data_IF_198299569634
#
_entry.id   IF_198299569634
#
_cell.length_a   1.000
_cell.length_b   1.000
_cell.length_c   1.000
_cell.angle_alpha   90.00
_cell.angle_beta   90.00
_cell.angle_gamma   90.00
#
_symmetry.space_group_name_H-M   'P 1'
#
loop_
_entity.id
_entity.type
_entity.pdbx_description
1 polymer ?
#
# COMPACT_ATOMS: atom_id res chain seq x y z
N UNK A 1 14.11 18.04 -2.83
CA UNK A 1 13.97 16.73 -3.71
C UNK A 1 12.82 15.94 -4.30
N UNK A 2 12.99 15.24 -5.76
CA UNK A 2 11.42 15.30 -5.88
C UNK A 2 11.02 13.71 -5.69
N UNK A 3 9.80 13.29 -5.09
CA UNK A 3 9.99 11.92 -4.58
C UNK A 3 9.57 11.62 -6.23
N UNK A 4 10.34 9.90 -5.85
CA UNK A 4 9.54 8.77 -7.02
C UNK A 4 7.98 8.45 -6.80
N UNK A 5 7.59 8.97 -8.20
CA UNK A 5 5.94 8.30 -7.94
C UNK A 5 6.21 6.40 -8.05
N UNK A 6 4.75 6.30 -7.08
CA UNK A 6 4.48 4.68 -6.94
C UNK A 6 3.77 4.28 -8.18
N UNK A 7 4.87 3.07 -8.82
CA UNK A 7 4.81 2.16 -10.09
C UNK A 7 3.59 1.58 -9.14
N UNK A 8 2.62 1.22 -10.29
CA UNK A 8 1.47 0.23 -9.99
C UNK A 8 1.95 -1.44 -10.93
N UNK A 9 2.10 -2.10 -9.93
CA UNK A 9 2.67 -3.82 -10.13
C UNK A 9 1.70 -4.25 -10.71
N UNK A 10 1.91 -3.90 -12.01
CA UNK A 10 0.96 -4.65 -13.15
C UNK A 10 1.64 -6.23 -13.01
N UNK A 11 1.17 -7.40 -12.26
CA UNK A 11 2.24 -8.37 -12.16
C UNK A 11 2.00 -9.71 -13.45
N UNK A 12 2.64 -10.29 -14.41
CA UNK A 12 2.21 -10.58 -15.21
C UNK A 12 3.77 -11.61 -15.25
N UNK A 13 3.81 -13.36 -15.13
CA UNK A 13 4.50 -14.53 -14.53
C UNK A 13 5.21 -15.04 -15.40
N UNK A 14 6.34 -15.91 -15.40
CA UNK A 14 6.96 -16.86 -14.45
C UNK A 14 7.03 -18.45 -15.43
N UNK A 15 8.03 -18.68 -15.28
CA UNK A 15 9.38 -19.25 -15.24
C UNK A 15 9.83 -20.54 -15.53
N UNK A 16 11.12 -20.52 -15.87
CA UNK A 16 12.13 -22.01 -16.17
C UNK A 16 12.38 -23.34 -14.73
N UNK A 17 12.71 -24.29 -15.19
CA UNK A 17 13.08 -25.14 -14.27
C UNK A 17 14.39 -26.16 -15.40
N UNK A 18 15.35 -25.89 -15.06
CA UNK A 18 16.22 -27.24 -14.84
C UNK A 18 16.77 -28.48 -16.52
N UNK A 19 18.06 -27.75 -17.02
CA UNK A 19 17.98 -28.53 -17.82
C UNK A 19 19.11 -29.76 -17.35
N UNK A 20 19.00 -31.34 -17.78
CA UNK A 20 19.20 -31.84 -18.03
C UNK A 20 19.34 -32.48 -19.19
N UNK A 21 20.60 -32.53 -19.85
CA UNK A 21 20.61 -33.59 -21.44
C UNK A 21 20.33 -34.44 -21.51
N UNK A 22 19.70 -35.54 -22.46
CA UNK A 22 20.21 -36.36 -22.84
C UNK A 22 19.18 -36.69 -24.01
N UNK A 23 19.23 -37.21 -24.93
CA UNK A 23 18.24 -37.27 -26.07
C UNK A 23 17.83 -38.69 -26.12
N UNK A 24 16.00 -38.61 -25.82
CA UNK A 24 15.47 -39.59 -26.99
C UNK A 24 14.12 -39.18 -27.23
N UNK A 25 13.61 -39.37 -28.69
CA UNK A 25 12.34 -39.30 -29.30
C UNK A 25 11.43 -39.71 -28.58
N UNK A 26 10.41 -38.66 -28.14
CA UNK A 26 8.92 -40.08 -27.41
C UNK A 26 7.99 -38.85 -27.70
N UNK A 27 6.85 -39.46 -28.39
CA UNK A 27 5.90 -38.82 -29.03
C UNK A 27 4.73 -38.60 -28.00
N UNK A 28 4.86 -38.06 -26.78
CA UNK A 28 3.95 -37.64 -25.69
C UNK A 28 3.43 -36.73 -25.93
N UNK A 29 1.89 -36.75 -25.34
CA UNK A 29 1.01 -35.79 -26.10
C UNK A 29 1.24 -33.88 -25.35
N UNK A 30 1.87 -33.49 -26.32
CA UNK A 30 2.80 -31.57 -26.18
C UNK A 30 1.40 -30.93 -25.52
N UNK A 31 1.27 -30.72 -24.54
CA UNK A 31 0.18 -29.66 -23.58
C UNK A 31 0.66 -28.29 -24.35
N UNK A 32 -0.07 -27.54 -24.82
CA UNK A 32 -0.09 -26.19 -25.76
C UNK A 32 1.12 -25.30 -24.53
N UNK A 33 2.08 -24.84 -25.53
CA UNK A 33 3.15 -24.02 -25.10
C UNK A 33 2.55 -22.79 -24.13
N UNK A 34 1.41 -22.05 -24.30
CA UNK A 34 0.86 -21.10 -23.57
C UNK A 34 -0.18 -21.67 -22.71
N UNK A 35 -0.42 -23.02 -22.61
CA UNK A 35 -1.08 -23.53 -21.12
C UNK A 35 -0.06 -23.72 -19.89
N UNK A 36 0.87 -24.26 -20.78
CA UNK A 36 2.19 -24.39 -19.59
C UNK A 36 2.39 -22.85 -19.11
N UNK A 37 2.92 -21.98 -19.82
CA UNK A 37 3.12 -20.73 -19.59
C UNK A 37 1.75 -20.53 -19.01
N UNK A 38 0.58 -20.58 -18.85
CA UNK A 38 -0.58 -19.56 -17.88
C UNK A 38 -0.27 -20.69 -16.66
N UNK A 39 0.28 -21.76 -16.44
CA UNK A 39 -0.19 -22.50 -15.18
C UNK A 39 0.97 -21.94 -14.39
N UNK A 40 2.23 -22.44 -14.41
CA UNK A 40 3.26 -21.85 -14.47
C UNK A 40 3.59 -20.27 -13.77
N UNK A 41 2.61 -19.12 -14.88
CA UNK A 41 2.18 -17.92 -14.69
C UNK A 41 1.18 -17.53 -13.35
N UNK A 42 0.65 -18.95 -13.01
CA UNK A 42 -0.60 -18.87 -12.30
C UNK A 42 -0.12 -19.03 -10.53
N UNK A 43 0.65 -20.21 -10.73
CA UNK A 43 1.75 -20.11 -9.56
C UNK A 43 1.99 -19.23 -8.85
N UNK A 44 3.06 -18.79 -10.06
CA UNK A 44 3.67 -17.59 -9.27
C UNK A 44 3.05 -16.39 -8.90
N UNK A 45 1.86 -15.98 -8.62
CA UNK A 45 0.90 -14.98 -8.50
C UNK A 45 0.79 -15.51 -7.31
N UNK A 46 0.15 -16.30 -6.99
CA UNK A 46 -0.15 -17.09 -5.86
C UNK A 46 0.92 -17.11 -4.90
N UNK A 47 2.27 -17.07 -4.70
CA UNK A 47 3.38 -17.52 -4.22
C UNK A 47 4.01 -15.67 -4.17
N UNK A 48 3.54 -14.47 -5.10
CA UNK A 48 3.99 -13.24 -4.74
C UNK A 48 2.64 -12.78 -3.69
N UNK A 49 1.47 -12.94 -4.21
CA UNK A 49 0.40 -12.67 -3.20
C UNK A 49 0.57 -13.06 -1.85
N UNK A 50 0.94 -14.50 -1.15
CA UNK A 50 1.39 -14.43 0.07
C UNK A 50 2.22 -14.35 0.51
N UNK A 51 3.64 -13.81 -0.13
CA UNK A 51 4.69 -13.16 0.42
C UNK A 51 4.29 -11.52 0.52
N UNK A 52 3.79 -11.35 -0.17
CA UNK A 52 2.83 -9.50 -0.02
C UNK A 52 2.24 -9.78 1.31
N UNK A 53 1.32 -10.59 2.18
CA UNK A 53 0.38 -11.08 2.65
C UNK A 53 1.23 -10.87 3.79
N UNK A 54 2.29 -11.89 3.66
CA UNK A 54 3.35 -12.04 5.07
C UNK A 54 4.39 -10.53 5.51
N UNK A 55 3.89 -9.65 4.19
CA UNK A 55 4.92 -8.73 4.61
C UNK A 55 4.15 -7.35 5.34
N UNK A 56 2.98 -7.38 4.58
CA UNK A 56 2.37 -6.69 5.31
C UNK A 56 1.63 -6.98 7.03
N UNK A 57 1.88 -8.28 6.98
CA UNK A 57 1.38 -8.61 8.73
C UNK A 57 2.49 -8.09 9.42
N UNK A 58 3.66 -8.47 9.21
CA UNK A 58 5.11 -7.94 9.69
C UNK A 58 4.93 -6.69 9.91
N UNK A 59 4.50 -5.59 9.01
CA UNK A 59 4.59 -4.12 8.95
C UNK A 59 3.29 -3.93 9.89
N UNK A 60 2.23 -4.56 10.25
CA UNK A 60 1.27 -4.29 10.93
C UNK A 60 2.26 -4.78 12.39
N UNK A 61 2.77 -5.62 12.79
CA UNK A 61 3.15 -6.35 13.95
C UNK A 61 4.36 -5.05 14.25
N UNK A 62 5.51 -4.56 13.47
CA UNK A 62 6.01 -3.69 13.40
C UNK A 62 5.62 -2.13 13.56
N UNK A 63 4.31 -1.98 13.17
CA UNK A 63 3.70 -0.39 13.82
C UNK A 63 3.19 -0.62 15.13
N UNK A 64 2.60 -2.05 15.50
CA UNK A 64 2.06 -2.09 17.01
C UNK A 64 2.73 -2.11 17.77
N UNK A 65 4.35 -2.50 17.77
CA UNK A 65 5.74 -2.71 18.54
C UNK A 65 6.18 -1.29 18.46
N UNK A 66 5.94 -0.35 17.85
CA UNK A 66 6.40 0.96 17.59
C UNK A 66 5.34 1.65 18.47
N UNK A 67 4.08 1.65 18.69
CA UNK A 67 3.25 1.82 19.56
C UNK A 67 3.18 1.74 21.16
N UNK A 68 4.03 0.13 21.18
CA UNK A 68 4.28 -0.02 22.39
C UNK A 68 5.52 0.51 23.00
N UNK A 69 6.43 0.82 22.24
CA UNK A 69 7.86 1.54 22.28
C UNK A 69 7.52 2.87 22.93
N UNK A 70 6.88 3.54 22.18
CA UNK A 70 6.46 4.80 22.50
C UNK A 70 5.44 5.01 23.88
N UNK A 71 4.81 3.92 24.31
CA UNK A 71 4.25 3.34 25.48
C UNK A 71 5.28 3.78 26.84
N UNK A 72 5.98 2.57 26.78
CA UNK A 72 6.82 2.39 27.43
C UNK A 72 7.86 3.49 27.57
N UNK A 73 8.61 4.22 26.10
CA UNK A 73 9.04 5.36 26.77
C UNK A 73 8.33 6.47 27.61
N UNK A 74 7.20 6.55 27.54
CA UNK A 74 6.32 7.62 27.99
C UNK A 74 6.09 7.11 29.56
N UNK A 75 5.99 5.89 30.06
CA UNK A 75 6.01 5.57 31.46
C UNK A 75 7.68 5.47 31.82
N UNK A 76 8.32 5.07 31.15
CA UNK A 76 9.80 5.84 31.59
C UNK A 76 9.59 6.85 32.20
N UNK A 77 9.84 7.82 31.19
CA UNK A 77 9.98 9.55 31.67
C UNK A 77 8.77 9.77 32.94
N UNK A 78 7.66 8.79 32.93
CA UNK A 78 6.94 9.30 34.04
C UNK A 78 7.79 8.69 35.33
N UNK A 79 7.92 7.71 35.47
CA UNK A 79 8.82 6.42 36.69
C UNK A 79 10.12 7.46 36.63
N UNK A 80 10.71 8.13 36.25
CA UNK A 80 12.11 9.35 35.91
C UNK A 80 11.52 10.37 37.11
N UNK A 81 10.20 10.92 36.70
CA UNK A 81 9.72 12.11 37.30
C UNK A 81 9.07 11.95 38.68
N UNK A 82 8.54 10.48 38.72
CA UNK A 82 8.23 10.20 40.19
C UNK A 82 9.89 10.05 41.35
N UNK A 83 10.62 9.35 40.23
CA UNK A 83 12.17 8.94 41.52
C UNK A 83 13.00 10.42 41.48
N UNK A 84 12.62 11.46 40.55
CA UNK A 84 13.04 12.74 40.62
C UNK A 84 12.84 13.44 41.69
N UNK A 85 10.94 13.55 42.05
CA UNK A 85 10.72 13.84 43.17
C UNK A 85 10.91 13.67 44.53
N UNK A 86 11.24 12.16 44.82
CA UNK A 86 11.30 11.68 45.92
C UNK A 86 13.27 11.60 46.42
N UNK A 87 13.90 11.59 45.36
CA UNK A 87 15.79 12.30 45.79
C UNK A 87 15.59 12.75 46.55
N UNK A 88 14.93 13.83 46.62
CA UNK A 88 15.21 15.17 47.66
C UNK A 88 14.98 15.03 49.03
N UNK A 89 13.61 14.48 49.30
CA UNK A 89 13.61 13.69 50.51
C UNK A 89 14.13 12.72 51.01
N UNK A 90 14.30 11.88 50.18
CA UNK A 90 15.45 10.57 50.42
C UNK A 90 16.78 11.17 50.98
N UNK A 91 17.20 12.10 50.51
CA UNK A 91 18.51 12.86 50.36
C UNK A 91 18.64 13.64 51.94
N UNK A 92 17.89 14.29 52.23
CA UNK A 92 17.60 14.59 53.58
C UNK A 92 17.38 13.75 54.65
N UNK A 93 16.78 12.92 54.53
CA UNK A 93 16.68 11.58 55.20
C UNK A 93 17.83 10.86 55.58
N UNK A 94 18.92 10.76 54.61
CA UNK A 94 19.93 10.11 54.14
C UNK A 94 20.95 10.92 55.46
N UNK A 95 20.87 12.40 54.97
CA UNK A 95 21.59 13.24 55.99
C UNK A 95 21.45 13.51 57.33
N UNK A 96 19.97 13.50 57.66
CA UNK A 96 19.77 13.06 58.86
C UNK A 96 19.85 12.05 60.04
N UNK A 97 19.86 11.01 59.15
CA UNK A 97 20.20 9.38 59.42
C UNK A 97 21.81 9.58 59.96
N UNK A 98 22.69 9.72 59.27
CA UNK A 98 23.92 9.80 59.35
C UNK A 98 24.38 11.12 60.36
N UNK A 99 23.74 12.11 60.52
CA UNK A 99 24.02 13.27 61.30
C UNK A 99 23.42 12.65 63.22
N UNK A 100 22.56 11.97 62.92
CA UNK A 100 21.98 11.33 64.21
C UNK A 100 22.37 10.32 64.92
N UNK A 101 22.78 9.45 64.02
CA UNK A 101 23.87 8.62 64.44
C UNK A 101 24.88 8.60 65.69
N UNK A 102 24.95 9.80 65.90
CA UNK A 102 26.07 9.91 67.28
C UNK A 102 25.04 10.73 67.92
N UNK A 103 24.30 10.90 67.77
CA UNK A 103 23.44 11.93 69.27
C UNK A 103 22.26 11.39 70.03
N UNK A 104 21.43 11.11 69.44
CA UNK A 104 20.13 10.76 69.43
C UNK A 104 19.77 9.48 69.91
N UNK A 105 20.46 8.39 70.14
CA UNK A 105 19.60 7.37 70.49
C UNK A 105 19.76 7.08 72.19
N UNK A 106 21.08 8.09 73.20
CA UNK A 106 21.37 7.48 73.86
C UNK A 106 20.77 8.74 75.29
N UNK A 107 19.83 9.37 74.20
CA UNK A 107 19.34 10.61 75.45
C UNK A 107 18.45 10.29 75.96
N UNK A 108 17.40 9.36 74.91
CA UNK A 108 15.80 9.44 75.77
C UNK A 108 15.76 8.67 76.93
N UNK A 109 16.52 8.29 76.91
CA UNK A 109 16.46 6.97 78.12
C UNK A 109 16.75 7.64 79.35
N UNK A 110 17.38 8.73 79.62
CA UNK A 110 17.95 9.39 80.88
C UNK A 110 17.24 10.28 81.62
N UNK A 111 16.37 10.87 80.60
CA UNK A 111 15.30 12.19 81.13
C UNK A 111 13.96 11.80 82.01
N UNK A 112 14.69 12.30 83.43
CA UNK A 112 13.78 12.08 84.60
C UNK A 112 12.68 12.68 84.28
N UNK A 113 11.07 12.61 83.40
CA UNK A 113 10.13 13.24 82.60
C UNK A 113 9.38 11.96 83.05
N UNK A 114 7.58 12.40 83.15
CA UNK A 114 6.44 11.90 83.21
C UNK A 114 6.44 10.92 82.26
N UNK A 115 5.95 9.60 82.88
CA UNK A 115 5.56 8.59 81.40
C UNK A 115 4.75 8.72 80.04
N UNK A 116 4.02 9.70 80.68
CA UNK A 116 3.23 9.55 79.35
C UNK A 116 4.31 10.33 78.30
N UNK A 117 5.06 11.24 78.74
CA UNK A 117 5.73 12.15 77.82
C UNK A 117 6.29 11.20 76.84
N UNK A 118 7.64 9.93 78.11
CA UNK A 118 8.41 9.02 77.37
C UNK A 118 7.91 7.95 76.19
N UNK A 119 6.03 7.52 76.43
CA UNK A 119 5.34 7.03 76.21
C UNK A 119 5.29 7.71 74.43
N UNK A 120 5.07 8.65 74.69
CA UNK A 120 4.58 9.97 72.93
C UNK A 120 6.01 9.82 72.48
N UNK A 121 7.28 10.22 73.33
CA UNK A 121 8.83 9.84 72.10
C UNK A 121 8.79 8.47 72.06
N UNK A 122 8.61 7.38 72.61
CA UNK A 122 8.20 6.13 71.31
C UNK A 122 7.92 5.97 70.49
N UNK A 123 6.76 6.47 70.64
CA UNK A 123 5.54 6.17 69.17
C UNK A 123 6.29 7.26 68.22
N UNK A 124 6.47 8.23 68.56
CA UNK A 124 7.03 9.89 67.50
C UNK A 124 8.17 8.70 66.68
N UNK A 125 8.98 8.55 67.61
CA UNK A 125 10.38 7.49 66.79
C UNK A 125 9.92 6.41 66.27
N UNK A 126 8.55 5.96 66.20
CA UNK A 126 8.38 4.73 66.00
C UNK A 126 7.54 4.84 64.56
N UNK A 127 6.63 6.29 64.25
CA UNK A 127 6.23 6.70 63.39
C UNK A 127 7.06 7.27 62.45
N UNK A 128 8.19 7.92 62.74
CA UNK A 128 9.14 8.36 62.08
C UNK A 128 10.09 7.02 61.65
N UNK A 129 10.73 6.12 62.04
CA UNK A 129 11.19 4.82 61.39
C UNK A 129 10.58 4.00 60.38
N UNK A 130 8.56 4.04 60.70
CA UNK A 130 8.10 3.25 59.64
C UNK A 130 7.74 4.60 58.26
N UNK A 131 7.79 5.64 58.65
CA UNK A 131 7.79 6.44 57.61
C UNK A 131 8.92 6.67 56.50
N UNK A 132 9.91 6.30 57.27
CA UNK A 132 11.12 6.44 56.49
C UNK A 132 11.57 5.12 55.71
N UNK A 133 11.27 4.16 56.68
CA UNK A 133 11.11 2.61 55.83
C UNK A 133 10.00 3.01 54.50
N UNK A 134 9.56 3.38 54.67
CA UNK A 134 7.98 3.62 53.19
C UNK A 134 8.91 4.13 52.39
N UNK A 135 9.79 5.22 52.72
CA UNK A 135 9.99 6.31 51.57
C UNK A 135 10.97 5.43 50.95
N UNK A 136 12.16 4.61 51.56
CA UNK A 136 13.32 3.65 50.89
C UNK A 136 12.60 2.48 50.28
N UNK A 137 11.56 1.90 51.08
CA UNK A 137 10.63 0.73 49.59
C UNK A 137 9.96 1.99 48.72
N UNK A 138 9.29 2.59 48.74
CA UNK A 138 8.92 3.45 47.74
C UNK A 138 9.97 3.68 46.92
N UNK A 139 11.36 4.09 47.36
CA UNK A 139 12.29 4.44 46.01
C UNK A 139 12.64 3.74 45.44
N UNK A 140 12.83 1.73 46.09
CA UNK A 140 13.17 0.85 45.66
C UNK A 140 12.38 0.30 44.39
N UNK A 141 11.39 0.45 44.50
CA UNK A 141 10.45 0.14 43.95
C UNK A 141 10.26 0.88 42.41
N UNK A 142 10.01 2.03 42.83
CA UNK A 142 10.49 3.17 41.48
C UNK A 142 11.65 2.65 40.64
N UNK A 143 12.89 2.57 41.45
CA UNK A 143 14.24 2.09 40.57
C UNK A 143 13.93 1.09 40.08
N UNK A 144 13.28 0.18 40.20
CA UNK A 144 12.94 -1.52 40.01
C UNK A 144 12.00 -1.34 38.70
N UNK A 145 11.09 -0.29 38.76
CA UNK A 145 10.24 -0.15 37.67
C UNK A 145 11.03 1.07 36.15
N UNK A 146 12.21 1.62 36.97
CA UNK A 146 12.13 2.49 36.03
C UNK A 146 13.91 1.42 35.32
N UNK A 147 14.13 0.29 36.00
CA UNK A 147 14.88 -0.36 35.43
C UNK A 147 14.88 -1.48 34.20
N UNK A 148 13.39 -2.02 34.70
CA UNK A 148 12.50 -2.44 34.15
C UNK A 148 11.89 -2.20 32.96
N UNK A 149 11.47 -0.94 32.66
CA UNK A 149 10.94 0.00 31.56
C UNK A 149 12.12 0.67 30.99
N UNK A 150 13.07 0.74 30.89
CA UNK A 150 14.39 1.06 30.07
C UNK A 150 14.86 -0.25 29.54
N UNK A 151 14.93 -1.43 29.88
CA UNK A 151 15.19 -2.75 29.78
C UNK A 151 14.53 -2.87 28.91
N UNK A 152 12.99 -3.20 28.44
CA UNK A 152 12.23 -2.99 27.57
C UNK A 152 12.12 -2.24 26.48
N UNK A 153 12.21 -0.87 26.83
CA UNK A 153 12.42 0.16 26.12
C UNK A 153 13.86 -0.17 25.02
N UNK A 154 14.83 -0.49 25.33
CA UNK A 154 15.82 -0.87 24.76
C UNK A 154 15.70 -2.60 24.07
N UNK A 155 14.87 -3.16 24.38
CA UNK A 155 14.91 -4.33 23.39
C UNK A 155 14.02 -4.35 22.69
N UNK A 156 12.47 -3.11 22.94
CA UNK A 156 11.47 -2.82 21.73
C UNK A 156 12.78 -2.14 20.61
N UNK A 157 13.57 -1.35 21.05
CA UNK A 157 14.11 -0.23 19.93
C UNK A 157 14.95 -1.48 18.94
N UNK A 158 15.80 -2.04 19.81
CA UNK A 158 16.75 -3.26 18.99
C UNK A 158 16.00 -3.63 18.16
N UNK A 159 14.42 -4.83 18.20
CA UNK A 159 13.93 -5.92 17.51
C UNK A 159 13.58 -4.54 16.65
N UNK A 160 12.94 -3.35 16.72
CA UNK A 160 11.96 -2.29 15.82
C UNK A 160 13.28 -2.21 14.56
N UNK A 161 14.43 -1.72 15.09
CA UNK A 161 15.24 -1.19 14.12
C UNK A 161 15.80 -2.64 13.16
N UNK A 162 15.82 -3.79 13.96
CA UNK A 162 15.92 -5.56 12.74
C UNK A 162 14.73 -5.19 12.28
N UNK A 163 13.82 -5.73 12.60
CA UNK A 163 12.57 -5.68 11.94
C UNK A 163 12.27 -4.92 10.49
N UNK A 164 12.83 -3.72 10.82
CA UNK A 164 12.59 -2.44 9.76
C UNK A 164 13.50 -2.52 8.43
N UNK A 165 14.95 -2.95 9.14
CA UNK A 165 15.97 -3.29 8.01
C UNK A 165 15.51 -4.53 7.46
N UNK A 166 14.87 -5.73 7.81
CA UNK A 166 14.49 -6.94 7.15
C UNK A 166 13.66 -6.56 6.41
N UNK A 167 12.28 -6.01 6.78
CA UNK A 167 11.10 -5.44 5.99
C UNK A 167 11.61 -4.96 4.63
N UNK A 168 12.54 -3.94 4.53
CA UNK A 168 12.85 -2.97 3.74
C UNK A 168 13.68 -3.91 2.61
N UNK A 169 14.51 -5.04 3.09
CA UNK A 169 15.28 -6.14 2.25
C UNK A 169 14.02 -6.66 1.86
N UNK A 170 12.79 -7.75 2.73
CA UNK A 170 11.99 -7.97 1.90
C UNK A 170 11.55 -7.71 0.59
N UNK A 171 10.72 -6.53 0.99
CA UNK A 171 10.02 -5.47 0.04
C UNK A 171 11.05 -5.15 -1.35
N UNK A 172 12.49 -5.00 -1.32
CA UNK A 172 13.12 -4.93 -2.55
C UNK A 172 13.26 -6.09 -3.10
N UNK A 173 13.47 -7.53 -2.19
CA UNK A 173 13.69 -8.92 -3.14
C UNK A 173 12.29 -8.99 -3.70
N UNK A 174 11.73 -8.80 -3.00
CA UNK A 174 10.01 -8.81 -3.69
C UNK A 174 9.94 -7.83 -5.25
N UNK A 175 10.66 -6.55 -5.28
CA UNK A 175 10.21 -6.02 -6.07
C UNK A 175 11.39 -6.57 -7.34
N UNK A 176 12.42 -6.69 -6.94
CA UNK A 176 13.63 -7.55 -8.01
C UNK A 176 13.15 -9.05 -8.22
N UNK A 177 12.62 -9.77 -7.67
CA UNK A 177 11.80 -10.56 -7.90
C UNK A 177 10.79 -10.56 -9.09
N UNK A 178 9.90 -9.39 -8.73
CA UNK A 178 8.46 -9.35 -9.62
C UNK A 178 9.02 -8.71 -11.31
N UNK A 179 10.13 -7.83 -11.33
CA UNK A 179 10.94 -6.73 -12.17
C UNK A 179 11.52 -8.21 -12.81
N UNK A 180 12.22 -9.28 -12.57
CA UNK A 180 13.22 -10.30 -13.23
C UNK A 180 11.59 -11.07 -13.48
N UNK A 181 10.87 -11.74 -13.33
CA UNK A 181 9.88 -12.51 -13.83
C UNK A 181 9.19 -11.65 -15.21
N UNK A 182 8.72 -10.46 -14.95
CA UNK A 182 8.48 -9.69 -16.25
C UNK A 182 8.87 -9.70 -17.50
N UNK A 183 10.85 -9.43 -17.00
CA UNK A 183 11.59 -9.86 -18.10
C UNK A 183 11.90 -10.54 -19.06
N UNK A 184 11.44 -11.74 -17.76
CA UNK A 184 11.75 -13.25 -18.55
C UNK A 184 10.05 -13.54 -19.37
N UNK A 185 9.16 -13.48 -18.68
CA UNK A 185 7.59 -13.73 -19.81
C UNK A 185 7.77 -12.91 -20.80
N UNK A 186 8.42 -11.05 -20.89
CA UNK A 186 7.93 -10.73 -21.97
C UNK A 186 8.97 -11.23 -23.17
N UNK A 187 10.80 -12.14 -22.99
CA UNK A 187 11.27 -12.26 -23.79
C UNK A 187 10.78 -13.84 -24.20
N UNK A 188 9.85 -14.58 -23.38
CA UNK A 188 9.07 -15.41 -24.06
C UNK A 188 8.17 -15.41 -25.35
N UNK A 189 7.29 -14.26 -24.68
CA UNK A 189 6.12 -14.18 -25.61
C UNK A 189 6.83 -13.15 -26.90
N UNK A 190 8.18 -12.89 -27.00
CA UNK A 190 8.69 -12.42 -27.96
C UNK A 190 9.38 -13.52 -28.85
N UNK A 191 9.94 -14.83 -28.18
CA UNK A 191 10.53 -16.36 -29.46
C UNK A 191 9.05 -16.74 -29.84
N UNK A 192 7.58 -16.43 -29.24
CA UNK A 192 6.79 -17.03 -29.57
C UNK A 192 5.72 -15.66 -30.80
N UNK A 193 6.51 -15.33 -30.94
CA UNK A 193 6.02 -14.58 -31.68
C UNK A 193 4.95 -12.94 -31.81
N UNK A 194 4.56 -13.30 -30.38
CA UNK A 194 3.03 -13.43 -29.75
C UNK A 194 2.87 -11.78 -30.48
N UNK A 195 2.17 -11.31 -31.17
CA UNK A 195 2.37 -9.76 -31.39
C UNK A 195 1.90 -8.45 -30.20
N UNK A 196 1.86 -7.55 -30.38
CA UNK A 196 2.25 -6.35 -28.83
C UNK A 196 0.55 -6.43 -28.59
N UNK A 197 -0.41 -6.72 -29.64
CA UNK A 197 -1.62 -7.13 -29.29
C UNK A 197 -2.23 -8.10 -28.81
N UNK A 198 -1.69 -9.15 -28.99
CA UNK A 198 -2.03 -10.51 -28.75
C UNK A 198 -1.14 -10.28 -27.16
N UNK A 199 -0.04 -10.17 -26.57
CA UNK A 199 -0.01 -10.07 -25.29
C UNK A 199 -0.89 -9.37 -24.22
N UNK A 200 -1.43 -8.16 -25.02
CA UNK A 200 -2.36 -7.05 -24.64
C UNK A 200 -3.57 -7.98 -24.02
N UNK A 201 -4.04 -8.93 -25.02
CA UNK A 201 -5.10 -9.78 -24.86
C UNK A 201 -4.73 -10.60 -23.77
N UNK A 202 -3.90 -11.82 -24.03
CA UNK A 202 -3.67 -12.22 -22.95
C UNK A 202 -3.68 -11.72 -21.32
N UNK A 203 -3.27 -10.74 -21.32
CA UNK A 203 -3.06 -9.57 -19.71
C UNK A 203 -4.36 -9.54 -19.44
N UNK A 204 -5.37 -9.72 -20.40
CA UNK A 204 -6.79 -8.61 -20.16
C UNK A 204 -8.40 -9.79 -20.24
N UNK A 205 -8.21 -9.99 -18.40
CA UNK A 205 -9.17 -11.18 -18.45
C UNK A 205 -10.60 -10.36 -18.88
N UNK A 206 -11.56 -11.17 -19.62
CA UNK A 206 -12.92 -10.34 -19.98
C UNK A 206 -13.73 -10.55 -18.71
N UNK A 207 -13.79 -11.63 -17.63
CA UNK A 207 -14.24 -11.60 -16.25
C UNK A 207 -14.27 -10.26 -15.74
N UNK A 208 -13.39 -9.44 -15.80
CA UNK A 208 -13.42 -8.38 -14.78
C UNK A 208 -14.17 -7.45 -15.34
N UNK A 209 -14.79 -7.68 -16.57
CA UNK A 209 -15.61 -6.46 -17.10
C UNK A 209 -17.19 -6.67 -16.30
N UNK A 210 -17.50 -7.87 -15.91
CA UNK A 210 -18.25 -8.03 -14.88
C UNK A 210 -18.08 -7.87 -13.35
N UNK A 211 -17.05 -8.05 -13.19
CA UNK A 211 -16.32 -7.35 -11.94
C UNK A 211 -16.85 -6.09 -11.76
N UNK A 212 -16.53 -5.05 -12.83
CA UNK A 212 -15.89 -3.77 -13.03
C UNK A 212 -17.94 -2.97 -12.70
N UNK A 213 -18.91 -3.84 -13.25
CA UNK A 213 -19.94 -2.77 -13.09
C UNK A 213 -20.34 -2.91 -11.97
N UNK A 214 -20.11 -3.72 -10.76
CA UNK A 214 -20.43 -3.49 -9.23
C UNK A 214 -19.44 -2.18 -8.71
N UNK A 215 -18.84 -1.27 -9.30
CA UNK A 215 -18.28 -0.18 -8.60
C UNK A 215 -19.05 1.41 -9.55
N UNK A 216 -19.64 2.58 -8.77
CA UNK A 216 -20.21 3.38 -9.09
C UNK A 216 -18.82 4.30 -10.47
N UNK A 217 -19.64 5.10 -11.05
CA UNK A 217 -19.00 5.67 -12.23
C UNK A 217 -17.72 6.30 -11.61
N UNK A 218 -16.59 6.19 -11.76
CA UNK A 218 -15.52 6.57 -11.61
C UNK A 218 -14.99 6.26 -10.35
N UNK A 219 -15.00 5.23 -9.97
CA UNK A 219 -14.60 4.54 -8.91
C UNK A 219 -14.33 3.00 -9.08
N UNK A 220 -13.92 2.89 -10.61
CA UNK A 220 -13.65 1.20 -10.65
C UNK A 220 -12.35 1.34 -10.44
N UNK A 221 -11.59 0.17 -8.93
CA UNK A 221 -10.21 -0.43 -9.00
C UNK A 221 -9.20 -0.50 -10.38
N UNK A 222 -7.91 0.41 -10.21
CA UNK A 222 -6.97 0.01 -11.48
C UNK A 222 -6.95 -1.90 -11.56
N UNK A 223 -7.02 -2.18 -10.79
CA UNK A 223 -6.71 -4.14 -11.13
C UNK A 223 -8.07 -4.66 -12.00
N UNK A 224 -9.30 -3.89 -12.21
CA UNK A 224 -10.30 -4.34 -13.08
C UNK A 224 -10.07 -3.23 -14.18
N UNK A 225 -9.12 -2.53 -14.44
CA UNK A 225 -9.09 -1.88 -16.11
C UNK A 225 -7.40 -2.57 -16.72
N UNK A 226 -8.19 -2.74 -17.48
CA UNK A 226 -6.98 -3.22 -18.87
C UNK A 226 -6.28 -1.84 -19.54
N UNK A 227 -4.49 -2.13 -19.03
CA UNK A 227 -4.44 -0.96 -20.05
C UNK A 227 -4.00 -1.07 -21.41
N UNK A 228 -4.21 -0.14 -21.95
CA UNK A 228 -3.69 0.09 -23.19
C UNK A 228 -2.49 0.43 -24.38
N UNK A 229 -2.08 -0.08 -25.78
CA UNK A 229 -1.43 -0.30 -26.08
C UNK A 229 -0.61 1.28 -26.24
N UNK A 230 -1.18 2.30 -25.73
CA UNK A 230 -0.76 3.98 -25.99
C UNK A 230 -0.09 4.11 -24.74
N UNK A 231 1.41 4.77 -25.35
CA UNK A 231 2.57 4.88 -23.99
C UNK A 231 2.18 5.53 -23.32
N UNK A 232 0.79 6.70 -23.14
CA UNK A 232 0.11 6.86 -21.54
C UNK A 232 -0.19 6.57 -20.62
N UNK A 233 -0.48 5.35 -20.55
CA UNK A 233 -1.05 4.26 -19.31
C UNK A 233 -2.27 4.35 -19.55
N UNK A 234 -3.52 4.98 -20.19
CA UNK A 234 -4.82 5.02 -20.53
C UNK A 234 -4.87 3.32 -20.31
N UNK A 235 -6.07 3.23 -19.13
CA UNK A 235 -7.05 1.92 -19.41
C UNK A 235 -8.40 2.09 -19.71
N UNK A 236 -8.99 0.83 -20.09
CA UNK A 236 -10.47 0.16 -19.77
C UNK A 236 -10.76 -0.33 -19.60
N UNK A 237 -12.25 -0.63 -19.43
CA UNK A 237 -12.88 -1.93 -18.77
C UNK A 237 -12.66 -2.81 -19.81
N UNK A 238 -12.46 -4.31 -19.04
CA UNK A 238 -11.97 -5.01 -19.76
C UNK A 238 -12.16 -5.59 -21.48
N UNK A 239 -13.70 -5.70 -21.14
CA UNK A 239 -14.91 -5.71 -22.44
C UNK A 239 -14.42 -4.67 -23.74
N UNK A 240 -14.59 -3.30 -23.39
CA UNK A 240 -14.04 -1.84 -23.81
C UNK A 240 -12.56 -2.36 -24.40
N UNK A 241 -11.73 -2.93 -23.60
CA UNK A 241 -10.28 -2.42 -23.96
C UNK A 241 -9.73 -3.66 -24.55
N UNK A 242 -10.34 -4.81 -25.02
CA UNK A 242 -10.22 -6.12 -26.04
C UNK A 242 -10.69 -5.59 -27.15
N UNK A 243 -12.15 -5.01 -27.33
CA UNK A 243 -12.47 -4.48 -28.42
C UNK A 243 -12.00 -3.63 -28.80
N UNK A 244 -11.57 -2.26 -28.47
CA UNK A 244 -10.37 -1.40 -28.79
C UNK A 244 -8.75 -2.13 -29.40
N UNK A 245 -8.77 -2.86 -29.06
CA UNK A 245 -7.30 -3.39 -29.47
C UNK A 245 -7.68 -4.31 -30.70
N UNK A 246 -8.75 -4.83 -31.23
CA UNK A 246 -9.27 -5.27 -32.12
C UNK A 246 -9.15 -3.92 -33.37
N UNK A 247 -9.50 -2.62 -33.00
CA UNK A 247 -10.31 -1.75 -33.64
C UNK A 247 -8.72 -1.03 -34.02
N UNK A 248 -8.31 -1.19 -32.85
CA UNK A 248 -6.41 -0.60 -33.17
C UNK A 248 -5.58 -1.13 -34.04
N UNK A 249 -6.05 -2.33 -33.98
CA UNK A 249 -5.00 -3.74 -35.37
C UNK A 249 -5.79 -3.25 -36.53
N UNK A 250 -7.11 -2.97 -36.73
CA UNK A 250 -7.71 -2.34 -38.12
C UNK A 250 -7.75 -1.42 -38.75
N UNK A 251 -7.13 -0.08 -37.53
CA UNK A 251 -6.85 1.02 -38.47
C UNK A 251 -5.35 0.99 -38.15
N UNK A 252 -3.91 0.18 -37.56
CA UNK A 252 -3.38 0.15 -38.14
C UNK A 252 -3.07 -0.63 -39.34
N UNK A 253 -3.78 -1.22 -40.07
CA UNK A 253 -3.45 -2.05 -41.10
C UNK A 253 -3.97 -0.85 -42.73
N UNK A 254 -4.80 -0.03 -41.98
CA UNK A 254 -5.12 1.12 -42.87
C UNK A 254 -4.59 2.65 -42.96
N UNK A 255 -3.84 2.71 -41.80
CA UNK A 255 -3.27 4.09 -41.69
C UNK A 255 -1.61 3.45 -41.00
N UNK A 256 -1.31 2.87 -41.18
CA UNK A 256 0.51 2.16 -41.00
C UNK A 256 0.63 2.66 -39.38
N UNK A 257 0.00 3.07 -38.58
CA UNK A 257 0.47 3.56 -36.97
C UNK A 257 -1.11 3.27 -36.02
N UNK A 258 -0.49 2.64 -34.79
CA UNK A 258 -1.83 2.78 -33.70
C UNK A 258 -2.62 4.42 -33.32
N UNK A 259 -3.51 3.99 -33.05
CA UNK A 259 -4.32 4.60 -32.89
C UNK A 259 -3.72 6.01 -31.67
N UNK A 260 -4.54 6.95 -31.77
CA UNK A 260 -4.28 8.34 -30.87
C UNK A 260 -4.99 7.93 -29.96
N UNK A 261 -4.54 8.37 -28.58
CA UNK A 261 -5.86 8.30 -27.54
C UNK A 261 -5.61 9.66 -26.71
N UNK A 262 -6.43 10.77 -26.11
CA UNK A 262 -6.33 11.48 -25.36
C UNK A 262 -6.78 11.22 -24.03
N UNK A 263 -7.78 10.43 -23.68
CA UNK A 263 -8.61 9.97 -23.05
C UNK A 263 -9.14 8.90 -23.10
N UNK A 264 -9.48 8.29 -21.66
CA UNK A 264 -10.23 6.85 -21.49
C UNK A 264 -10.57 6.92 -20.59
N UNK A 265 -10.59 5.94 -19.29
CA UNK A 265 -11.08 5.71 -18.02
C UNK A 265 -10.60 7.03 -17.35
N UNK A 266 -11.93 7.90 -16.77
CA UNK A 266 -11.29 8.57 -15.83
C UNK A 266 -12.04 8.46 -14.65
N UNK A 267 -11.31 8.88 -13.73
CA UNK A 267 -11.88 8.53 -12.28
C UNK A 267 -12.66 9.51 -11.65
N UNK A 268 -13.37 9.76 -10.63
CA UNK A 268 -14.38 10.42 -10.22
C UNK A 268 -13.81 11.81 -9.45
N UNK A 269 -12.67 11.66 -8.90
CA UNK A 269 -12.27 12.97 -8.63
C UNK A 269 -11.39 13.21 -9.62
N UNK A 270 -10.89 12.83 -10.53
CA UNK A 270 -10.32 13.62 -12.10
C UNK A 270 -11.70 14.02 -12.50
N UNK A 271 -12.41 13.40 -12.66
CA UNK A 271 -14.26 14.25 -12.83
C UNK A 271 -14.81 15.12 -11.99
N UNK A 272 -14.17 15.34 -11.31
CA UNK A 272 -14.72 16.62 -9.92
C UNK A 272 -13.46 18.05 -10.49
N UNK A 273 -12.30 17.43 -10.93
CA UNK A 273 -11.80 18.46 -11.27
C UNK A 273 -11.92 18.76 -12.77
N UNK A 274 -12.10 18.35 -13.60
CA UNK A 274 -12.06 18.70 -15.06
C UNK A 274 -13.86 19.13 -14.87
N UNK A 275 -14.41 18.98 -13.82
CA UNK A 275 -15.70 19.53 -13.98
C UNK A 275 -15.78 21.38 -13.30
N UNK A 276 -14.82 21.37 -12.42
CA UNK A 276 -14.86 22.63 -11.70
C UNK A 276 -13.93 23.79 -12.68
N UNK A 277 -13.05 22.73 -13.88
CA UNK A 277 -12.15 23.60 -14.57
C UNK A 277 -12.57 24.01 -16.12
N UNK A 278 -14.07 23.31 -16.34
CA UNK A 278 -14.58 23.49 -17.29
C UNK A 278 -16.20 23.36 -17.56
N UNK A 279 -16.74 24.08 -16.81
CA UNK A 279 -18.41 24.69 -16.01
C UNK A 279 -19.03 24.16 -18.00
N UNK A 280 -20.32 23.46 -18.02
CA UNK A 280 -20.51 23.30 -19.13
C UNK A 280 -20.39 22.43 -20.22
N UNK A 281 -19.03 22.37 -20.25
CA UNK A 281 -18.32 21.22 -21.17
C UNK A 281 -18.13 19.97 -20.30
N UNK A 282 -18.57 19.68 -19.52
CA UNK A 282 -18.08 18.72 -18.41
C UNK A 282 -19.47 18.10 -18.10
N UNK A 283 -19.34 16.38 -18.68
CA UNK A 283 -20.39 15.78 -17.46
C UNK A 283 -20.19 15.99 -15.69
N UNK A 284 -21.38 15.67 -15.58
CA UNK A 284 -21.70 16.09 -13.74
C UNK A 284 -21.05 14.94 -13.28
N UNK A 285 -20.17 14.96 -12.28
CA UNK A 285 -19.39 13.86 -11.58
C UNK A 285 -20.12 12.42 -11.61
N UNK A 286 -19.66 11.66 -11.85
CA UNK A 286 -20.46 10.26 -11.67
C UNK A 286 -21.33 9.80 -12.71
N UNK A 287 -21.87 10.93 -13.88
CA UNK A 287 -22.11 10.54 -15.20
C UNK A 287 -21.68 10.02 -16.22
N UNK A 288 -20.57 10.63 -16.44
CA UNK A 288 -19.87 10.20 -17.57
C UNK A 288 -19.35 8.81 -18.00
N UNK A 289 -19.61 8.68 -19.38
CA UNK A 289 -18.96 7.61 -19.76
C UNK A 289 -17.81 6.84 -19.79
N UNK A 290 -16.46 7.75 -19.51
CA UNK A 290 -15.41 7.44 -19.28
C UNK A 290 -15.34 6.75 -17.97
N UNK A 291 -15.96 7.04 -17.01
CA UNK A 291 -15.71 6.57 -15.18
C UNK A 291 -16.21 5.41 -15.44
N UNK A 292 -17.12 5.13 -16.57
CA UNK A 292 -17.69 3.66 -16.62
C UNK A 292 -16.46 2.76 -17.49
N UNK A 293 -15.56 3.38 -17.78
CA UNK A 293 -14.33 2.57 -18.53
C UNK A 293 -14.86 2.51 -19.95
N UNK A 294 -15.90 3.14 -20.59
CA UNK A 294 -16.50 2.66 -22.00
C UNK A 294 -16.36 3.58 -23.38
N UNK A 295 -15.59 5.12 -22.46
CA UNK A 295 -15.48 5.98 -23.25
C UNK A 295 -13.93 6.34 -23.62
N UNK A 296 -13.35 6.82 -25.25
CA UNK A 296 -12.52 7.05 -25.54
C UNK A 296 -12.02 8.66 -26.22
N UNK A 297 -11.24 9.28 -25.87
CA UNK A 297 -11.23 10.51 -26.67
C UNK A 297 -9.75 10.26 -27.65
N UNK A 298 -10.02 10.28 -28.72
CA UNK A 298 -8.89 9.56 -29.80
C UNK A 298 -8.51 11.18 -30.73
N UNK A 299 -7.32 11.36 -31.22
CA UNK A 299 -6.65 11.78 -32.16
C UNK A 299 -6.30 11.45 -33.23
N UNK A 300 -4.97 12.26 -33.60
CA UNK A 300 -4.16 11.77 -34.59
C UNK A 300 -5.17 11.89 -36.07
N UNK A 301 -6.37 12.54 -36.33
CA UNK A 301 -7.04 12.70 -37.67
C UNK A 301 -8.63 12.55 -36.85
N UNK A 302 -8.79 11.71 -36.06
CA UNK A 302 -10.40 10.99 -35.39
C UNK A 302 -10.73 12.35 -35.12
N UNK A 303 -10.12 13.06 -34.40
CA UNK A 303 -10.63 14.39 -33.45
C UNK A 303 -11.22 15.62 -34.58
N UNK A 304 -11.14 15.51 -35.91
CA UNK A 304 -11.76 15.99 -37.14
C UNK A 304 -12.77 15.44 -37.86
N UNK A 305 -14.06 15.89 -37.66
CA UNK A 305 -15.32 15.61 -38.65
C UNK A 305 -14.50 15.69 -40.29
N UNK A 306 -15.02 14.64 -40.69
CA UNK A 306 -15.18 14.91 -42.69
C UNK A 306 -13.30 14.19 -42.59
N UNK A 307 -12.32 14.17 -42.04
CA UNK A 307 -11.29 13.46 -41.64
C UNK A 307 -11.53 11.97 -42.23
N UNK A 308 -10.19 11.72 -43.20
CA UNK A 308 -9.77 10.05 -43.75
C UNK A 308 -10.09 8.98 -42.50
N UNK A 309 -9.55 9.38 -41.23
CA UNK A 309 -9.72 9.16 -40.12
C UNK A 309 -10.97 9.15 -39.60
N UNK A 310 -11.73 10.02 -39.42
CA UNK A 310 -13.07 9.90 -38.53
C UNK A 310 -14.00 9.36 -39.64
N UNK A 311 -13.95 9.63 -40.73
CA UNK A 311 -15.08 8.66 -41.68
C UNK A 311 -14.71 7.50 -41.74
N UNK A 312 -13.37 6.85 -41.78
CA UNK A 312 -13.21 5.21 -41.41
C UNK A 312 -13.83 4.82 -40.26
N UNK A 313 -13.64 5.89 -39.00
CA UNK A 313 -13.78 5.01 -37.80
C UNK A 313 -15.57 4.91 -37.84
N UNK A 314 -16.55 6.14 -38.61
CA UNK A 314 -17.50 5.78 -38.70
C UNK A 314 -17.99 4.58 -39.52
N UNK A 315 -17.23 4.48 -40.27
CA UNK A 315 -17.58 2.83 -41.29
C UNK A 315 -16.85 1.79 -40.50
N UNK A 316 -16.25 1.75 -39.51
CA UNK A 316 -15.68 0.42 -39.13
C UNK A 316 -15.66 -0.06 -37.51
N UNK A 317 -15.91 1.46 -36.81
CA UNK A 317 -15.73 0.99 -35.22
C UNK A 317 -16.95 -0.12 -34.79
N UNK A 318 -17.96 0.28 -35.37
CA UNK A 318 -19.07 -0.57 -34.97
C UNK A 318 -18.92 -1.77 -35.15
N UNK A 319 -18.04 -2.62 -36.18
CA UNK A 319 -18.22 -3.84 -36.02
C UNK A 319 -17.14 -4.04 -34.56
N UNK A 320 -16.54 -3.44 -34.01
CA UNK A 320 -15.96 -4.07 -32.91
C UNK A 320 -16.75 -3.48 -31.62
N UNK A 321 -18.18 -2.49 -31.65
CA UNK A 321 -18.77 -2.06 -30.11
C UNK A 321 -18.56 -1.10 -30.19
N UNK A 322 -17.77 -0.32 -30.96
CA UNK A 322 -17.58 1.22 -31.21
C UNK A 322 -18.19 2.04 -31.57
N UNK A 323 -18.62 3.37 -31.03
CA UNK A 323 -19.71 4.37 -31.90
C UNK A 323 -19.72 5.54 -31.33
N UNK A 324 -19.96 6.31 -32.96
CA UNK A 324 -19.56 7.69 -32.24
C UNK A 324 -21.24 7.92 -32.35
N UNK A 325 -21.50 8.30 -30.56
CA UNK A 325 -22.71 8.47 -30.44
C UNK A 325 -23.75 9.44 -30.53
N UNK A 326 -25.20 9.49 -30.64
CA UNK A 326 -25.39 10.39 -31.58
C UNK A 326 -25.47 12.12 -31.08
N UNK A 327 -25.18 11.58 -29.98
CA UNK A 327 -25.67 13.45 -29.29
C UNK A 327 -23.98 14.53 -29.52
N UNK A 328 -23.16 13.09 -29.55
CA UNK A 328 -21.59 14.14 -30.07
C UNK A 328 -21.19 14.98 -31.49
N UNK A 329 -22.52 14.57 -32.07
CA UNK A 329 -22.47 15.53 -33.73
C UNK A 329 -23.47 16.66 -33.40
N UNK A 330 -23.49 17.11 -32.51
CA UNK A 330 -24.69 18.25 -32.14
C UNK A 330 -23.91 18.78 -30.99
N UNK A 331 -24.26 18.68 -29.70
CA UNK A 331 -24.17 19.28 -28.12
C UNK A 331 -23.64 18.38 -27.18
N UNK A 332 -22.95 18.36 -26.71
CA UNK A 332 -21.71 19.64 -26.96
C UNK A 332 -20.83 18.32 -28.50
N UNK A 333 -20.56 19.34 -29.39
CA UNK A 333 -20.00 18.17 -30.38
C UNK A 333 -18.38 18.07 -30.22
N UNK A 334 -18.46 16.51 -29.92
CA UNK A 334 -17.54 16.29 -29.54
C UNK A 334 -16.53 15.08 -30.61
N UNK A 335 -16.03 15.65 -31.77
CA UNK A 335 -15.98 14.39 -33.07
C UNK A 335 -14.69 13.48 -32.51
N UNK A 336 -14.26 13.93 -31.65
CA UNK A 336 -12.65 13.05 -30.73
C UNK A 336 -13.82 11.94 -30.18
N UNK A 337 -15.26 12.14 -29.67
CA UNK A 337 -15.38 11.35 -28.74
C UNK A 337 -15.82 9.79 -29.40
N UNK A 338 -15.94 8.39 -28.84
CA UNK A 338 -16.57 7.11 -29.20
C UNK A 338 -16.11 6.55 -27.71
N UNK A 339 -17.67 5.54 -27.64
CA UNK A 339 -18.32 4.88 -27.00
C UNK A 339 -18.70 3.32 -27.29
N UNK A 340 -18.55 2.49 -26.55
CA UNK A 340 -18.13 1.17 -26.01
C UNK A 340 -19.61 0.62 -25.51
N UNK A 341 -20.72 0.11 -26.33
CA UNK A 341 -21.67 -0.70 -25.93
C UNK A 341 -22.76 0.33 -25.12
N UNK A 342 -22.57 1.76 -25.85
CA UNK A 342 -23.94 2.41 -25.28
C UNK A 342 -25.15 2.42 -25.97
N UNK A 343 -25.44 2.28 -26.87
CA UNK A 343 -26.89 2.13 -27.87
C UNK A 343 -27.28 1.34 -27.58
N UNK A 344 -27.44 0.51 -27.07
CA UNK A 344 -28.02 -1.14 -26.59
C UNK A 344 -28.60 -1.28 -24.97
N UNK A 345 -29.22 -0.16 -24.70
CA UNK A 345 -29.93 0.09 -24.02
C UNK A 345 -31.63 -0.81 -23.73
#
# INVERSE_FOLDING_TARGET
>A
MPNPRSAALTAVFLVMTTLSPHGAANAAAGADPLESLRREATKARTELEKATEKMETRKKDLAGSQVKLRATLKDLAGAEAELNRIREPLARLANTSYQQSGAAGSMAIFGGGDPSTALRSTADVTLMARSQQALVERADELQDRRQRLASTAQELQSRNAVEQTRLQQEVDGLKSRSAQLTKQLNAMLDKLAVTRQKRLELGCDKSLAKESKKFPNGLIPSKYLCPLPQKNGHRLRADAALAFYKLNEAYKRSFGRDMCVTDAYRSLSDQHRVYAQRPGFAAVPGTSNHGKGQALDLCGGVQSSGSAQFNWMEAHAGKYGWIHPAWAYSNPFEPWHWEFGTENG
#
